data_IF_347381785368
#
_entry.id   IF_347381785368
#
_cell.length_a   1.000
_cell.length_b   1.000
_cell.length_c   1.000
_cell.angle_alpha   90.00
_cell.angle_beta   90.00
_cell.angle_gamma   90.00
#
_symmetry.space_group_name_H-M   'P 1'
#
loop_
_entity.id
_entity.type
_entity.pdbx_description
1 polymer ?
#
# COMPACT_ATOMS: atom_id res chain seq x y z
N UNK A 1 -21.77 71.79 -44.49
CA UNK A 1 -21.83 70.57 -43.66
C UNK A 1 -22.91 70.68 -42.55
N UNK A 2 -24.13 69.87 -42.88
CA UNK A 2 -25.18 69.94 -41.94
C UNK A 2 -25.10 68.25 -41.75
N UNK A 3 -25.10 67.75 -40.74
CA UNK A 3 -26.48 67.01 -40.03
C UNK A 3 -25.96 66.67 -38.45
N UNK A 4 -26.29 66.96 -37.39
CA UNK A 4 -26.72 66.22 -36.13
C UNK A 4 -27.64 65.28 -36.62
N UNK A 5 -26.91 64.31 -35.60
CA UNK A 5 -27.49 63.06 -34.61
C UNK A 5 -27.30 62.39 -33.17
N UNK A 6 -28.36 62.97 -32.35
CA UNK A 6 -27.98 62.62 -31.06
C UNK A 6 -29.34 62.17 -30.84
N UNK A 7 -29.37 60.31 -30.91
CA UNK A 7 -30.39 59.62 -30.40
C UNK A 7 -30.02 58.29 -29.43
N UNK A 8 -30.44 58.67 -28.26
CA UNK A 8 -30.37 57.22 -27.32
C UNK A 8 -31.09 56.17 -27.47
N UNK A 9 -30.66 55.21 -27.51
CA UNK A 9 -31.29 53.77 -27.29
C UNK A 9 -30.08 52.64 -26.01
N UNK A 10 -30.56 52.38 -25.50
CA UNK A 10 -30.63 50.70 -24.82
C UNK A 10 -29.47 50.44 -24.17
N UNK A 11 -29.16 50.09 -22.69
CA UNK A 11 -28.92 49.06 -22.31
C UNK A 11 -27.47 48.31 -22.33
N UNK A 12 -27.24 47.49 -21.33
CA UNK A 12 -27.45 46.76 -20.45
C UNK A 12 -26.35 46.76 -18.85
N UNK A 13 -27.11 46.56 -18.20
CA UNK A 13 -26.49 46.05 -16.94
C UNK A 13 -26.13 45.14 -17.08
N UNK A 14 -24.79 44.98 -16.97
CA UNK A 14 -23.74 43.58 -17.50
C UNK A 14 -23.24 43.24 -15.97
N UNK A 15 -23.53 42.25 -15.62
CA UNK A 15 -23.71 41.72 -14.22
C UNK A 15 -21.91 41.55 -13.90
N UNK A 16 -21.79 41.63 -12.47
CA UNK A 16 -20.88 41.85 -11.63
C UNK A 16 -20.18 40.14 -11.71
N UNK A 17 -19.24 39.87 -12.77
CA UNK A 17 -18.73 38.69 -12.63
C UNK A 17 -18.30 38.60 -10.99
N UNK A 18 -18.87 38.04 -10.08
CA UNK A 18 -18.80 37.07 -8.87
C UNK A 18 -18.50 35.90 -9.48
N UNK A 19 -16.36 35.88 -9.75
CA UNK A 19 -15.82 34.58 -10.12
C UNK A 19 -16.68 33.25 -9.19
N UNK A 20 -17.10 32.46 -9.24
CA UNK A 20 -17.33 31.49 -8.61
C UNK A 20 -16.34 30.66 -9.47
N UNK A 21 -14.81 30.59 -9.28
CA UNK A 21 -14.19 29.47 -9.62
C UNK A 21 -14.76 28.46 -8.84
N UNK A 22 -15.48 27.97 -9.24
CA UNK A 22 -15.53 26.41 -8.87
C UNK A 22 -14.29 25.51 -9.58
N UNK A 23 -13.82 25.63 -7.94
CA UNK A 23 -12.59 24.97 -7.56
C UNK A 23 -13.17 23.39 -7.67
N UNK A 24 -12.58 23.01 -9.15
CA UNK A 24 -13.04 21.24 -9.20
C UNK A 24 -12.15 21.07 -8.23
N UNK A 25 -12.47 19.86 -7.80
CA UNK A 25 -12.60 19.06 -6.67
C UNK A 25 -10.88 18.45 -7.40
N UNK A 26 -10.05 18.62 -7.64
CA UNK A 26 -8.55 18.07 -7.67
C UNK A 26 -9.01 16.44 -7.38
N UNK A 27 -9.13 15.76 -8.39
CA UNK A 27 -9.51 13.98 -8.11
C UNK A 27 -8.22 13.65 -7.08
N UNK A 28 -8.18 13.89 -5.90
CA UNK A 28 -6.91 13.12 -5.42
C UNK A 28 -6.82 11.48 -6.09
N UNK A 29 -5.73 11.27 -6.35
CA UNK A 29 -5.16 10.17 -6.82
C UNK A 29 -6.20 9.11 -5.73
N UNK A 30 -7.54 8.57 -5.80
CA UNK A 30 -8.06 7.64 -5.41
C UNK A 30 -7.29 6.38 -5.38
N UNK A 31 -6.53 5.92 -3.94
CA UNK A 31 -6.37 4.89 -3.29
C UNK A 31 -7.69 3.56 -3.44
N UNK A 32 -8.44 3.58 -4.61
CA UNK A 32 -8.99 2.57 -4.94
C UNK A 32 -7.95 1.60 -5.43
N UNK A 33 -7.74 0.55 -4.50
CA UNK A 33 -7.61 -0.56 -4.44
C UNK A 33 -7.68 -1.33 -2.80
N UNK A 34 -8.40 -0.45 -2.53
CA UNK A 34 -9.18 -0.92 -0.70
C UNK A 34 -10.19 -2.27 -1.10
N UNK A 35 -10.58 -2.75 -2.27
CA UNK A 35 -11.15 -4.13 -2.03
C UNK A 35 -10.59 -5.36 -2.26
N UNK A 36 -9.44 -5.64 -1.62
CA UNK A 36 -9.05 -6.78 -1.43
C UNK A 36 -8.79 -6.86 -0.15
N UNK A 37 -9.35 -8.65 0.61
CA UNK A 37 -9.37 -9.28 1.61
C UNK A 37 -8.41 -8.91 2.76
N UNK A 38 -8.30 -8.21 4.10
CA UNK A 38 -7.71 -7.45 4.49
C UNK A 38 -6.16 -8.64 5.42
N UNK A 39 -5.81 -9.10 4.49
CA UNK A 39 -5.06 -10.22 4.54
C UNK A 39 -3.43 -9.75 4.62
N UNK A 40 -2.14 -9.90 5.37
CA UNK A 40 -1.08 -9.82 5.18
C UNK A 40 -0.24 -10.87 5.34
N UNK A 41 0.72 -10.83 4.23
CA UNK A 41 1.82 -12.45 4.78
C UNK A 41 3.06 -12.18 4.11
N UNK A 42 3.79 -13.31 4.99
CA UNK A 42 5.07 -13.37 5.08
C UNK A 42 5.63 -14.59 4.61
N UNK A 43 6.49 -14.69 3.75
CA UNK A 43 6.89 -15.98 2.98
C UNK A 43 8.17 -16.14 3.30
N UNK A 44 8.88 -17.14 3.52
CA UNK A 44 10.20 -17.40 3.75
C UNK A 44 10.93 -18.13 2.72
N UNK A 45 11.38 -18.21 1.59
CA UNK A 45 12.00 -18.99 0.84
C UNK A 45 13.35 -20.32 1.61
N UNK A 46 13.27 -21.31 1.49
CA UNK A 46 13.66 -22.09 1.91
C UNK A 46 14.98 -22.83 0.89
N UNK A 47 15.59 -23.54 1.21
CA UNK A 47 16.32 -24.41 -0.03
C UNK A 47 15.73 -25.75 -0.70
N UNK A 48 15.77 -26.12 -1.41
CA UNK A 48 14.58 -27.06 -2.21
C UNK A 48 14.01 -26.42 -2.97
N UNK A 49 13.44 -25.06 -3.18
CA UNK A 49 12.55 -24.44 -4.07
C UNK A 49 11.24 -24.48 -2.74
N UNK A 50 11.37 -25.00 -1.73
CA UNK A 50 10.22 -25.02 -0.62
C UNK A 50 9.98 -23.78 0.28
N UNK A 51 8.52 -23.28 0.63
CA UNK A 51 8.23 -22.44 1.11
C UNK A 51 7.77 -22.38 2.59
N UNK A 52 8.27 -21.02 3.30
CA UNK A 52 7.56 -21.58 4.83
C UNK A 52 6.47 -19.79 4.76
N UNK A 53 5.54 -20.18 5.02
CA UNK A 53 4.33 -18.87 5.14
C UNK A 53 3.40 -18.59 6.07
N UNK A 54 3.91 -17.40 6.56
CA UNK A 54 3.02 -16.74 8.05
C UNK A 54 1.84 -16.04 7.34
N UNK A 55 0.73 -16.21 7.84
CA UNK A 55 -0.42 -15.79 6.99
C UNK A 55 -1.19 -15.44 8.08
N UNK A 56 -1.35 -13.73 8.08
CA UNK A 56 -1.51 -12.76 9.45
C UNK A 56 -3.46 -12.08 8.54
N UNK A 57 -4.34 -13.28 9.19
CA UNK A 57 -5.80 -12.25 9.41
C UNK A 57 -6.26 -10.92 9.68
N UNK A 58 -6.39 -9.76 9.11
CA UNK A 58 -7.41 -9.05 9.71
C UNK A 58 -5.98 -8.05 9.82
N UNK A 59 -5.13 -7.62 8.75
CA UNK A 59 -4.57 -6.36 9.10
C UNK A 59 -4.58 -5.56 7.88
N UNK A 60 -5.23 -4.37 8.07
CA UNK A 60 -5.93 -3.46 7.19
C UNK A 60 -4.68 -2.47 6.70
N UNK A 61 -3.58 -2.53 7.09
CA UNK A 61 -2.29 -1.91 6.67
C UNK A 61 -1.30 -3.36 6.48
N UNK A 62 -0.60 -3.11 5.54
CA UNK A 62 0.55 -4.11 5.69
C UNK A 62 1.83 -4.26 6.95
N UNK A 63 1.52 -2.97 8.16
CA UNK A 63 2.23 -3.38 9.17
C UNK A 63 2.23 -4.77 9.85
N UNK A 64 1.33 -5.44 9.75
CA UNK A 64 1.57 -6.79 10.86
C UNK A 64 2.58 -7.59 9.70
N UNK A 65 2.78 -8.05 8.66
CA UNK A 65 3.94 -8.14 7.93
C UNK A 65 5.06 -7.82 7.97
N UNK A 66 4.99 -6.38 7.66
CA UNK A 66 6.17 -5.87 8.28
C UNK A 66 6.52 -5.70 9.68
N UNK A 67 6.16 -6.00 11.00
CA UNK A 67 6.76 -6.19 12.10
C UNK A 67 7.35 -7.78 12.06
N UNK A 68 6.17 -8.60 11.62
CA UNK A 68 7.09 -10.33 11.43
C UNK A 68 8.39 -10.02 10.88
N UNK A 69 8.09 -9.41 9.43
CA UNK A 69 9.53 -9.41 8.90
C UNK A 69 10.57 -8.64 9.26
N UNK A 70 10.61 -7.37 10.23
CA UNK A 70 11.45 -6.95 11.27
C UNK A 70 11.81 -7.83 12.47
N UNK A 71 11.46 -8.94 13.19
CA UNK A 71 11.48 -9.56 13.68
C UNK A 71 12.89 -10.73 12.91
N UNK A 72 11.98 -11.18 11.36
CA UNK A 72 12.79 -11.93 11.05
C UNK A 72 14.33 -11.33 10.91
N UNK A 73 14.43 -10.35 10.07
CA UNK A 73 15.95 -9.41 10.38
C UNK A 73 16.22 -8.99 11.30
N UNK A 74 15.46 -8.81 12.40
CA UNK A 74 16.47 -8.99 13.60
C UNK A 74 17.41 -10.34 14.43
N UNK A 75 16.76 -11.28 13.48
CA UNK A 75 17.90 -12.30 13.84
C UNK A 75 19.20 -13.08 13.87
N UNK A 76 19.39 -11.62 12.32
CA UNK A 76 20.27 -11.73 11.86
C UNK A 76 20.79 -12.69 10.66
N UNK A 77 20.04 -13.61 10.94
CA UNK A 77 19.85 -14.68 9.84
C UNK A 77 19.23 -14.81 8.51
N UNK A 78 17.88 -13.81 8.53
CA UNK A 78 16.92 -13.98 7.64
C UNK A 78 17.12 -12.17 7.04
N UNK A 79 16.95 -12.04 5.63
CA UNK A 79 16.84 -10.87 5.11
C UNK A 79 15.82 -10.87 4.24
N UNK A 80 14.70 -9.64 4.27
CA UNK A 80 13.26 -9.66 3.95
C UNK A 80 13.05 -8.45 2.94
N UNK A 81 12.21 -8.43 1.80
CA UNK A 81 11.90 -7.60 0.90
C UNK A 81 10.59 -7.46 0.70
N UNK A 82 10.80 -6.00 0.31
CA UNK A 82 8.76 -5.71 0.06
C UNK A 82 8.84 -6.52 -1.32
N UNK A 83 7.53 -7.59 -1.46
CA UNK A 83 7.41 -8.01 -3.07
C UNK A 83 6.48 -6.35 -3.22
N UNK A 84 7.21 -5.21 -3.82
CA UNK A 84 6.87 -3.94 -4.35
C UNK A 84 5.83 -4.40 -5.57
N UNK A 85 6.50 -4.86 -6.33
CA UNK A 85 6.32 -5.39 -8.17
C UNK A 85 4.52 -5.75 -8.34
N UNK A 86 4.82 -6.97 -7.33
CA UNK A 86 3.36 -7.87 -7.30
C UNK A 86 2.13 -7.63 -5.89
N UNK A 87 3.09 -7.45 -4.65
CA UNK A 87 1.44 -7.04 -3.50
C UNK A 87 2.44 -6.55 -2.57
N UNK A 88 1.82 -5.20 -2.41
CA UNK A 88 2.91 -4.57 -0.93
C UNK A 88 2.31 -4.78 0.10
N UNK A 89 1.58 -5.87 0.14
CA UNK A 89 1.28 -6.46 1.67
C UNK A 89 1.94 -8.02 1.84
N UNK A 90 3.03 -8.64 0.55
CA UNK A 90 3.25 -10.14 1.11
C UNK A 90 4.95 -9.50 1.32
N UNK A 91 5.58 -9.55 2.40
CA UNK A 91 6.80 -9.36 2.61
C UNK A 91 7.29 -11.10 2.17
N UNK A 92 8.71 -10.95 1.51
CA UNK A 92 9.68 -12.00 0.97
C UNK A 92 10.88 -12.23 1.69
N UNK A 93 10.74 -12.91 2.36
CA UNK A 93 12.17 -13.50 3.23
C UNK A 93 13.18 -14.63 2.55
N UNK A 94 14.28 -14.55 2.79
CA UNK A 94 15.31 -15.39 2.27
C UNK A 94 16.38 -15.89 3.37
N UNK A 95 16.77 -16.65 3.69
CA UNK A 95 17.68 -17.47 4.40
C UNK A 95 19.23 -17.00 4.51
N UNK A 96 19.61 -16.15 5.12
CA UNK A 96 21.21 -16.05 5.41
C UNK A 96 22.27 -17.43 5.36
N UNK A 97 22.72 -16.98 4.41
CA UNK A 97 24.52 -18.03 4.59
C UNK A 97 25.01 -18.96 5.78
N UNK A 98 24.39 -18.54 7.06
CA UNK A 98 24.66 -18.95 8.30
C UNK A 98 23.05 -20.06 8.92
N UNK A 99 22.46 -19.58 8.51
CA UNK A 99 20.81 -19.72 8.75
C UNK A 99 20.41 -21.20 8.46
N UNK A 100 19.92 -22.09 9.18
CA UNK A 100 19.49 -23.53 8.30
C UNK A 100 17.74 -23.41 8.22
N UNK A 101 17.60 -24.25 7.63
CA UNK A 101 16.02 -24.31 7.00
C UNK A 101 14.67 -24.37 8.36
N UNK A 102 15.45 -25.71 9.06
CA UNK A 102 14.97 -25.58 10.73
C UNK A 102 14.74 -24.78 11.63
N UNK A 103 16.13 -23.79 11.71
CA UNK A 103 15.99 -22.53 12.27
C UNK A 103 15.13 -21.59 12.05
N UNK A 104 15.67 -21.39 10.25
CA UNK A 104 14.54 -19.93 9.61
C UNK A 104 12.76 -20.46 9.71
N UNK A 105 12.62 -21.59 9.58
CA UNK A 105 10.92 -22.33 9.95
C UNK A 105 10.96 -22.07 11.09
N UNK A 106 11.42 -21.88 12.09
CA UNK A 106 11.32 -21.90 13.48
C UNK A 106 11.04 -20.51 13.82
N UNK A 107 12.04 -19.61 13.08
CA UNK A 107 11.93 -18.08 13.66
C UNK A 107 10.63 -17.89 13.07
N UNK A 108 10.42 -18.28 11.78
CA UNK A 108 9.02 -17.34 11.06
C UNK A 108 7.72 -18.08 12.03
N UNK A 109 7.89 -19.09 12.74
CA UNK A 109 6.96 -19.88 13.55
C UNK A 109 6.46 -19.34 14.48
N UNK A 110 7.67 -18.89 15.60
CA UNK A 110 7.60 -18.17 16.74
C UNK A 110 7.03 -16.77 16.09
N UNK A 111 7.50 -15.96 15.36
CA UNK A 111 7.02 -14.88 14.73
C UNK A 111 5.39 -14.77 14.42
N UNK A 112 5.15 -15.36 13.70
CA UNK A 112 4.10 -15.90 13.18
C UNK A 112 2.87 -15.94 14.33
N UNK A 113 3.00 -16.79 15.25
CA UNK A 113 2.29 -17.14 16.24
C UNK A 113 2.13 -16.10 17.25
N UNK A 114 3.31 -15.01 17.22
CA UNK A 114 3.23 -13.93 18.23
C UNK A 114 2.50 -13.09 17.38
N UNK A 115 1.88 -12.82 16.30
CA UNK A 115 1.09 -11.82 16.01
C UNK A 115 -0.25 -12.60 15.47
N UNK A 116 -0.91 -13.60 15.91
CA UNK A 116 -2.11 -14.57 15.31
C UNK A 116 -2.53 -14.74 13.76
N UNK A 117 -1.09 -14.91 13.09
CA UNK A 117 -0.89 -15.81 12.14
C UNK A 117 -1.01 -17.02 12.26
N UNK A 118 -1.26 -17.50 11.13
CA UNK A 118 -1.62 -18.73 10.76
C UNK A 118 0.09 -19.34 10.20
N UNK A 119 0.63 -20.24 10.33
CA UNK A 119 1.94 -21.30 10.02
C UNK A 119 1.75 -22.08 9.07
N UNK A 120 2.21 -21.87 7.89
CA UNK A 120 2.17 -23.59 7.07
C UNK A 120 3.22 -23.20 6.39
N UNK A 121 4.00 -24.61 6.06
CA UNK A 121 4.80 -24.54 4.64
C UNK A 121 4.40 -25.53 3.78
N UNK A 122 5.09 -24.96 2.54
CA UNK A 122 4.72 -26.04 1.68
C UNK A 122 5.91 -26.37 0.26
#
# INVERSE_FOLDING_TARGET
>A
MKTGSIFSLLAIASAVLLGLTSATPVPAPQDQALREDGHSSVVLRLNNNRRAHCHISLSPSGTRAEIVSSKLVASGKISCKNNSDENPRVKVCDLGQQATEDEGTQTLKDACDGHNGKFQVM
#
